data_IF_046286342922
#
_entry.id   IF_046286342922
#
_cell.length_a   1.000
_cell.length_b   1.000
_cell.length_c   1.000
_cell.angle_alpha   90.00
_cell.angle_beta   90.00
_cell.angle_gamma   90.00
#
_symmetry.space_group_name_H-M   'P 1'
#
loop_
_entity.id
_entity.type
_entity.pdbx_description
1 polymer ?
#
# COMPACT_ATOMS: atom_id res chain seq x y z
N UNK A 1 6.77 7.09 14.59
CA UNK A 1 6.08 8.02 13.96
C UNK A 1 7.22 9.90 13.67
N UNK A 2 8.05 10.12 14.46
CA UNK A 2 8.62 10.88 14.40
C UNK A 2 9.50 11.74 12.63
N UNK A 3 10.09 10.46 12.49
CA UNK A 3 10.71 10.28 11.09
C UNK A 3 10.43 10.57 9.71
N UNK A 4 8.94 9.68 9.94
CA UNK A 4 8.60 10.01 8.54
C UNK A 4 7.50 11.17 8.79
N UNK A 5 7.19 12.30 9.76
CA UNK A 5 6.75 13.13 9.02
C UNK A 5 7.83 14.38 8.75
N UNK A 6 8.90 14.07 9.30
CA UNK A 6 10.06 14.91 8.71
C UNK A 6 10.46 14.67 6.88
N UNK A 7 9.60 13.73 6.36
CA UNK A 7 9.72 13.15 5.34
C UNK A 7 8.39 13.18 4.17
N UNK A 8 7.57 14.30 5.32
CA UNK A 8 6.19 14.56 4.27
C UNK A 8 5.19 13.61 4.33
N UNK A 9 5.63 12.19 4.96
CA UNK A 9 4.67 11.39 4.92
C UNK A 9 3.46 11.60 5.88
N UNK A 10 2.61 11.12 5.11
CA UNK A 10 1.38 11.08 6.02
C UNK A 10 0.31 9.68 6.51
N UNK A 11 0.71 9.19 8.02
CA UNK A 11 0.44 7.83 8.24
C UNK A 11 -1.64 7.75 8.31
N UNK A 12 -1.73 6.90 7.71
CA UNK A 12 -3.20 6.81 8.19
C UNK A 12 -3.09 4.99 8.79
N UNK A 13 -3.50 4.90 9.78
CA UNK A 13 -3.52 3.04 10.35
C UNK A 13 -5.19 3.25 11.12
N UNK A 14 -5.66 2.44 10.90
CA UNK A 14 -6.89 1.43 11.16
C UNK A 14 -6.62 -0.31 12.18
N UNK A 15 -6.84 0.08 12.95
CA UNK A 15 -7.24 -1.50 14.20
C UNK A 15 -7.39 -2.68 13.05
N UNK A 16 -6.90 -3.70 13.12
CA UNK A 16 -7.63 -5.24 12.50
C UNK A 16 -8.61 -5.29 13.18
N UNK A 17 -9.71 -5.68 12.37
CA UNK A 17 -10.80 -6.69 12.85
C UNK A 17 -10.48 -8.02 12.86
N UNK A 18 -10.55 -8.81 13.81
CA UNK A 18 -10.54 -9.85 13.96
C UNK A 18 -11.45 -10.74 14.40
N UNK A 19 -11.29 -12.08 13.50
CA UNK A 19 -12.30 -13.04 13.23
C UNK A 19 -12.28 -14.19 13.39
N UNK A 20 -13.04 -15.27 13.28
CA UNK A 20 -12.33 -16.54 13.90
C UNK A 20 -12.82 -17.25 12.34
N UNK A 21 -11.83 -18.10 11.88
CA UNK A 21 -11.29 -18.74 11.07
C UNK A 21 -11.27 -20.57 11.13
N UNK A 22 -12.24 -20.85 10.80
CA UNK A 22 -12.27 -22.63 11.01
C UNK A 22 -11.14 -23.49 9.84
N UNK A 23 -10.13 -24.06 10.32
CA UNK A 23 -9.23 -24.56 9.49
C UNK A 23 -9.25 -26.18 9.73
N UNK A 24 -9.84 -26.86 8.43
CA UNK A 24 -10.21 -28.46 8.74
C UNK A 24 -8.89 -28.85 8.46
N UNK A 25 -7.85 -29.57 9.50
CA UNK A 25 -7.00 -30.64 9.41
C UNK A 25 -6.89 -31.41 8.34
N UNK A 26 -5.60 -32.14 7.91
CA UNK A 26 -5.88 -33.71 7.41
C UNK A 26 -6.52 -35.04 7.92
N UNK A 27 -6.25 -34.97 9.63
CA UNK A 27 -6.74 -35.66 10.32
C UNK A 27 -8.61 -35.63 10.51
N UNK A 28 -9.34 -34.44 9.90
CA UNK A 28 -10.55 -34.14 9.82
C UNK A 28 -11.05 -33.45 10.99
N UNK A 29 -9.58 -33.12 11.96
CA UNK A 29 -9.80 -31.67 13.29
C UNK A 29 -9.90 -30.75 12.65
N UNK A 30 -10.75 -29.94 13.65
CA UNK A 30 -11.16 -28.73 12.84
C UNK A 30 -10.79 -27.60 14.38
N UNK A 31 -9.44 -26.92 13.61
CA UNK A 31 -8.89 -25.90 14.48
C UNK A 31 -9.65 -24.62 14.49
N UNK A 32 -9.90 -23.74 15.16
CA UNK A 32 -10.21 -22.62 15.46
C UNK A 32 -9.09 -21.44 15.32
N UNK A 33 -9.00 -20.99 14.19
CA UNK A 33 -7.85 -19.58 14.19
C UNK A 33 -8.74 -18.21 14.71
N UNK A 34 -7.41 -17.40 15.30
CA UNK A 34 -8.06 -15.87 15.58
C UNK A 34 -7.46 -15.38 14.23
N UNK A 35 -8.42 -15.05 13.38
CA UNK A 35 -7.28 -13.58 12.13
C UNK A 35 -7.22 -12.55 11.77
N UNK A 36 -6.44 -11.67 12.03
CA UNK A 36 -6.56 -10.16 11.67
C UNK A 36 -6.90 -10.18 10.34
N UNK A 37 -7.71 -9.15 9.99
CA UNK A 37 -8.07 -8.71 8.44
C UNK A 37 -8.17 -7.08 8.48
N UNK A 38 -7.21 -6.61 8.05
CA UNK A 38 -7.24 -5.41 7.27
C UNK A 38 -8.31 -5.27 7.06
N UNK A 39 -9.13 -4.03 6.97
CA UNK A 39 -10.86 -3.67 6.12
C UNK A 39 -10.87 -1.92 6.16
N UNK A 40 -11.11 -1.85 4.90
CA UNK A 40 -11.32 0.09 4.31
C UNK A 40 -10.13 0.54 3.77
N UNK A 41 -8.62 0.18 3.97
CA UNK A 41 -7.65 1.17 3.60
C UNK A 41 -7.36 0.85 2.09
N UNK A 42 -8.23 0.47 1.02
CA UNK A 42 -8.24 0.69 -0.25
C UNK A 42 -8.98 1.77 -0.13
N UNK A 43 -10.42 1.25 0.37
CA UNK A 43 -11.35 2.81 0.32
C UNK A 43 -10.71 4.40 0.55
N UNK A 44 -10.17 4.21 1.40
CA UNK A 44 -8.96 5.19 1.97
C UNK A 44 -8.22 5.33 0.94
N UNK A 45 -7.10 4.39 0.26
CA UNK A 45 -6.48 4.99 -0.64
C UNK A 45 -7.45 6.02 -2.14
N UNK A 46 -8.33 4.93 -2.03
CA UNK A 46 -9.30 5.38 -3.27
C UNK A 46 -10.00 7.21 -3.01
N UNK A 47 -10.09 7.48 -1.58
CA UNK A 47 -10.82 8.82 -1.35
C UNK A 47 -9.79 9.44 -1.34
N UNK A 48 -8.32 9.40 -1.33
CA UNK A 48 -7.45 10.09 -0.75
C UNK A 48 -6.83 10.74 -2.14
N UNK A 49 -7.00 9.67 -3.14
CA UNK A 49 -6.20 9.87 -4.50
C UNK A 49 -7.44 11.24 -4.71
N UNK A 50 -8.63 10.51 -5.33
CA UNK A 50 -9.62 11.41 -5.71
C UNK A 50 -9.55 12.95 -5.17
N UNK A 51 -9.94 12.52 -3.91
CA UNK A 51 -9.49 14.14 -3.12
C UNK A 51 -8.39 14.78 -3.26
N UNK A 52 -7.03 14.54 -3.07
CA UNK A 52 -5.90 15.00 -3.58
C UNK A 52 -5.64 15.64 -4.91
N UNK A 53 -6.23 15.12 -5.96
CA UNK A 53 -6.71 15.57 -6.93
C UNK A 53 -7.44 16.55 -7.80
N UNK A 54 -8.48 16.46 -6.65
CA UNK A 54 -9.89 17.58 -6.99
C UNK A 54 -8.87 19.30 -6.14
N UNK A 55 -8.18 19.17 -5.67
CA UNK A 55 -7.53 20.00 -4.70
C UNK A 55 -6.22 20.45 -5.45
N UNK A 56 -5.71 19.70 -6.20
CA UNK A 56 -4.51 20.27 -7.35
C UNK A 56 -3.40 19.92 -6.67
N UNK A 57 -3.48 18.79 -5.55
CA UNK A 57 -2.00 18.46 -4.62
C UNK A 57 -1.28 17.46 -5.24
N UNK A 58 -0.91 17.27 -6.73
CA UNK A 58 -0.64 16.29 -7.65
C UNK A 58 -0.89 16.33 -9.20
N UNK A 59 -0.16 16.05 -9.92
CA UNK A 59 -0.39 15.89 -10.97
C UNK A 59 0.24 14.14 -11.94
N UNK A 60 0.98 13.82 -10.82
CA UNK A 60 1.35 12.32 -11.00
C UNK A 60 0.94 11.32 -9.52
N UNK A 61 0.20 10.54 -9.80
CA UNK A 61 -0.23 9.59 -8.60
C UNK A 61 0.52 8.29 -8.67
N UNK A 62 1.07 7.92 -7.69
CA UNK A 62 1.66 6.59 -8.10
C UNK A 62 1.33 5.58 -6.78
N UNK A 63 0.28 4.61 -6.96
CA UNK A 63 -0.37 3.30 -6.02
C UNK A 63 -0.03 2.40 -5.92
N UNK A 64 1.14 1.87 -4.88
CA UNK A 64 2.17 0.84 -4.75
C UNK A 64 0.61 -0.46 -4.15
N UNK A 65 -0.21 -0.94 -5.48
CA UNK A 65 -1.06 -2.14 -5.42
C UNK A 65 -0.89 -2.37 -6.75
N UNK A 66 -1.96 -3.94 -6.79
CA UNK A 66 -2.02 -4.42 -7.64
C UNK A 66 -3.70 -5.13 -7.77
N UNK A 67 -4.51 -4.44 -6.38
CA UNK A 67 -5.74 -4.69 -6.32
C UNK A 67 -6.60 -3.79 -7.66
N UNK A 68 -7.63 -4.70 -8.29
CA UNK A 68 -8.39 -4.26 -9.56
C UNK A 68 -9.57 -3.46 -8.89
N UNK A 69 -9.79 -3.68 -7.93
CA UNK A 69 -10.99 -2.73 -7.57
C UNK A 69 -10.44 -0.98 -7.37
N UNK A 70 -9.16 -0.69 -7.12
CA UNK A 70 -8.60 0.37 -7.32
C UNK A 70 -8.83 1.04 -8.96
N UNK A 71 -9.37 0.06 -10.31
CA UNK A 71 -9.36 0.29 -11.72
C UNK A 71 -10.81 1.80 -11.51
N UNK A 72 -11.46 1.91 -10.84
CA UNK A 72 -12.19 2.92 -10.41
C UNK A 72 -12.16 4.17 -10.35
N UNK A 73 -11.10 3.90 -9.46
CA UNK A 73 -9.98 5.03 -9.12
C UNK A 73 -9.61 5.98 -10.05
N UNK A 74 -8.84 5.10 -11.03
CA UNK A 74 -8.00 5.49 -12.18
C UNK A 74 -9.08 6.28 -13.36
N UNK A 75 -10.28 5.36 -13.33
CA UNK A 75 -11.27 6.35 -14.40
C UNK A 75 -12.12 7.49 -13.98
N UNK A 76 -12.17 7.68 -12.67
CA UNK A 76 -12.29 8.89 -11.86
C UNK A 76 -11.30 10.19 -12.20
N UNK A 77 -10.27 9.53 -11.95
CA UNK A 77 -8.80 10.67 -12.50
C UNK A 77 -8.91 11.54 -13.80
N UNK A 78 -9.57 10.44 -14.46
CA UNK A 78 -9.79 10.97 -15.96
C UNK A 78 -10.58 12.14 -16.24
N UNK A 79 -12.05 11.89 -15.09
CA UNK A 79 -12.82 12.72 -15.17
C UNK A 79 -12.65 14.03 -14.38
N UNK A 80 -11.98 13.61 -13.16
CA UNK A 80 -11.52 15.11 -12.83
C UNK A 80 -10.30 15.97 -14.05
N UNK A 81 -9.38 15.21 -14.37
CA UNK A 81 -8.46 16.18 -15.58
C UNK A 81 -9.30 17.03 -16.69
N UNK A 82 -10.37 16.20 -16.62
CA UNK A 82 -11.05 16.63 -17.85
C UNK A 82 -11.99 17.77 -17.51
N UNK A 83 -12.48 17.87 -16.39
CA UNK A 83 -12.94 18.71 -15.79
C UNK A 83 -12.55 20.17 -15.35
N UNK A 84 -11.14 19.71 -14.61
CA UNK A 84 -10.42 20.79 -14.05
C UNK A 84 -9.34 20.88 -15.73
N UNK A 85 -9.57 20.49 -16.79
CA UNK A 85 -8.46 21.21 -17.93
C UNK A 85 -7.38 21.24 -17.40
N UNK A 86 -6.98 19.71 -16.59
CA UNK A 86 -5.45 19.85 -16.51
C UNK A 86 -5.05 18.02 -16.76
N UNK A 87 -3.76 17.82 -16.97
CA UNK A 87 -3.00 16.70 -17.68
C UNK A 87 -3.08 16.38 -15.73
N UNK A 88 -3.40 15.10 -15.50
CA UNK A 88 -3.08 14.43 -14.39
C UNK A 88 -2.84 12.60 -14.69
N UNK A 89 -2.20 11.85 -14.69
CA UNK A 89 -1.60 10.85 -14.49
C UNK A 89 -1.60 9.79 -13.50
N UNK A 90 -1.97 8.79 -13.28
CA UNK A 90 -1.98 7.64 -12.30
C UNK A 90 -1.32 6.30 -12.90
N UNK A 91 -0.52 5.84 -11.95
CA UNK A 91 0.69 4.85 -12.27
C UNK A 91 0.47 3.76 -11.03
N UNK A 92 0.28 2.48 -10.83
CA UNK A 92 0.27 1.25 -10.53
C UNK A 92 1.84 0.76 -10.38
N UNK A 93 2.25 0.64 -8.94
CA UNK A 93 3.83 0.52 -8.96
C UNK A 93 3.55 -1.30 -8.05
N UNK A 94 4.37 -1.75 -8.23
CA UNK A 94 4.69 -3.44 -7.71
C UNK A 94 5.34 -4.62 -7.76
N UNK A 95 5.72 -5.18 -7.26
CA UNK A 95 7.09 -5.95 -6.99
C UNK A 95 6.90 -7.14 -8.33
N UNK A 96 8.34 -7.34 -8.79
CA UNK A 96 8.34 -7.84 -10.30
C UNK A 96 9.38 -8.78 -10.10
N UNK A 97 9.23 -10.13 -10.58
CA UNK A 97 9.98 -11.23 -10.76
C UNK A 97 10.03 -12.13 -11.51
N UNK A 98 10.74 -12.97 -12.17
CA UNK A 98 10.72 -13.79 -13.29
C UNK A 98 9.37 -15.26 -12.95
N UNK A 99 9.46 -15.41 -11.58
CA UNK A 99 8.52 -16.18 -10.49
C UNK A 99 7.69 -15.77 -10.48
N UNK A 100 7.21 -14.72 -10.26
CA UNK A 100 6.00 -14.15 -9.60
C UNK A 100 4.19 -14.54 -10.81
N UNK A 101 3.56 -14.91 -10.27
CA UNK A 101 2.56 -15.22 -11.52
C UNK A 101 1.70 -14.07 -11.31
N UNK A 102 2.16 -12.79 -10.42
CA UNK A 102 1.03 -11.66 -11.10
C UNK A 102 1.67 -10.70 -11.48
N UNK A 103 1.90 -10.65 -12.64
CA UNK A 103 2.59 -9.22 -13.55
C UNK A 103 1.82 -8.24 -14.05
N UNK A 104 0.63 -7.91 -13.62
CA UNK A 104 -0.32 -6.67 -13.67
C UNK A 104 -0.31 -5.71 -12.55
N UNK A 105 0.02 -5.29 -12.93
CA UNK A 105 -0.90 -3.30 -12.39
C UNK A 105 -2.36 -3.49 -12.10
N UNK A 106 -2.80 -2.08 -12.05
CA UNK A 106 -4.25 -2.20 -11.56
C UNK A 106 -4.53 -1.10 -13.09
N UNK A 107 -5.74 -2.19 -13.35
CA UNK A 107 -6.22 -1.15 -14.88
C UNK A 107 -6.21 0.00 -14.64
N UNK A 108 -6.23 0.38 -16.62
CA UNK A 108 -6.72 1.95 -16.62
C UNK A 108 -5.40 2.88 -16.07
N UNK A 109 -4.30 2.08 -15.36
CA UNK A 109 -3.61 2.79 -15.27
C UNK A 109 -2.12 3.10 -15.49
N UNK A 110 -1.09 3.26 -15.92
CA UNK A 110 0.51 2.93 -16.08
C UNK A 110 1.13 1.86 -14.94
N UNK A 111 1.78 1.06 -15.54
CA UNK A 111 2.45 0.02 -14.91
C UNK A 111 3.74 0.20 -14.96
N UNK A 112 4.60 0.29 -13.42
CA UNK A 112 5.94 0.55 -12.82
C UNK A 112 5.77 -0.82 -12.07
N UNK A 113 6.70 -1.61 -13.18
CA UNK A 113 7.08 -3.32 -12.45
C UNK A 113 8.46 -2.44 -11.50
N UNK A 114 8.47 -3.09 -10.36
CA UNK A 114 9.36 -3.06 -9.19
C UNK A 114 10.27 -4.17 -9.25
N UNK A 115 11.64 -4.56 -9.83
CA UNK A 115 11.97 -5.74 -9.95
C UNK A 115 13.16 -5.34 -8.26
N UNK A 116 14.05 -6.29 -8.43
CA UNK A 116 15.05 -6.52 -7.28
C UNK A 116 15.78 -5.43 -7.33
N UNK A 117 16.74 -4.99 -8.40
CA UNK A 117 17.63 -4.35 -8.78
C UNK A 117 17.16 -2.70 -8.54
N UNK A 118 15.90 -2.86 -8.53
CA UNK A 118 15.09 -0.97 -8.72
C UNK A 118 15.60 -0.96 -6.97
N UNK A 119 14.50 -2.34 -6.68
CA UNK A 119 14.18 -2.02 -5.18
C UNK A 119 15.61 -1.96 -4.21
N UNK A 120 16.35 -2.67 -4.65
CA UNK A 120 17.89 -2.56 -3.99
C UNK A 120 18.54 -1.28 -3.83
N UNK A 121 18.35 -0.73 -5.16
CA UNK A 121 18.85 1.02 -5.46
C UNK A 121 17.93 1.98 -4.17
N UNK A 122 16.73 1.66 -3.99
CA UNK A 122 15.48 2.61 -2.96
C UNK A 122 16.11 2.10 -1.64
N UNK A 123 16.93 0.67 -0.84
CA UNK A 123 17.49 0.71 0.27
C UNK A 123 17.56 1.84 1.36
N UNK A 124 16.89 1.90 1.98
CA UNK A 124 17.15 2.76 3.04
C UNK A 124 18.04 2.24 4.53
N UNK A 125 19.53 2.34 4.68
CA UNK A 125 20.23 1.73 5.50
C UNK A 125 20.39 1.94 6.72
N UNK A 126 19.62 3.13 6.93
CA UNK A 126 19.05 3.51 8.71
C UNK A 126 18.81 2.52 9.32
N UNK A 127 19.27 2.41 10.58
CA UNK A 127 18.35 1.36 11.54
C UNK A 127 17.08 2.83 12.16
N UNK A 128 16.04 2.64 11.78
CA UNK A 128 15.34 3.12 12.66
C UNK A 128 14.67 2.52 13.71
N UNK A 129 14.88 1.59 14.24
CA UNK A 129 14.96 0.80 15.63
C UNK A 129 15.47 1.69 16.66
N UNK A 130 14.13 1.89 17.77
CA UNK A 130 14.74 2.48 19.27
C UNK A 130 16.13 1.98 19.37
N UNK A 131 16.68 2.62 19.88
CA UNK A 131 17.97 2.23 20.50
C UNK A 131 17.54 1.87 21.46
N UNK A 132 17.57 0.22 21.73
CA UNK A 132 17.55 -0.21 23.25
C UNK A 132 17.84 0.12 24.24
N UNK A 133 17.30 1.08 25.35
CA UNK A 133 17.67 0.73 26.61
C UNK A 133 18.59 -0.62 27.12
N UNK A 134 19.99 -0.53 27.21
CA UNK A 134 20.89 -1.97 27.32
C UNK A 134 20.34 -1.27 29.09
N UNK A 135 19.23 -2.33 29.56
CA UNK A 135 19.47 -2.95 31.10
C UNK A 135 20.46 -2.94 31.73
N UNK A 136 21.48 -2.30 32.18
CA UNK A 136 22.47 -2.40 32.72
C UNK A 136 22.02 -3.75 34.11
N UNK A 137 21.66 -5.04 34.24
CA UNK A 137 21.94 -5.84 35.20
C UNK A 137 23.33 -6.03 35.62
N UNK A 138 23.33 -5.13 36.57
CA UNK A 138 24.94 -5.26 37.35
C UNK A 138 24.39 -6.37 38.65
N UNK A 139 25.50 -7.08 39.11
CA UNK A 139 25.54 -8.16 39.90
C UNK A 139 24.94 -7.86 41.45
#
# INVERSE_FOLDING_TARGET
MAVMGRQKVVVYSRSLRYHNIQIKLPDGTIHTKLVGREKGIDVRIALDVIRLAHHNEYDVAVIFSQDQDLTEVAAEIRVVASEQNRWIRIASAFPSSPTMKNKRGVNNTEWIPIDRALYDKCLDLRDYRPSGSSSSTSP
#
